data_IF_606152922114
#
_entry.id   IF_606152922114
#
_cell.length_a   1.000
_cell.length_b   1.000
_cell.length_c   1.000
_cell.angle_alpha   90.00
_cell.angle_beta   90.00
_cell.angle_gamma   90.00
#
_symmetry.space_group_name_H-M   'P 1'
#
loop_
_entity.id
_entity.type
_entity.pdbx_description
1 polymer ?
#
# COMPACT_ATOMS: atom_id res chain seq x y z
N UNK A 1 -14.30 -0.17 -5.35
CA UNK A 1 -12.94 0.94 -4.76
C UNK A 1 -13.03 0.32 -3.70
N UNK A 2 -12.01 0.22 -3.55
CA UNK A 2 -11.36 0.42 -1.72
C UNK A 2 -10.28 1.60 -1.15
N UNK A 3 -10.42 1.59 -0.33
CA UNK A 3 -9.50 2.73 0.38
C UNK A 3 -9.05 2.22 1.81
N UNK A 4 -7.39 1.89 1.77
CA UNK A 4 -6.17 2.07 2.78
C UNK A 4 -6.42 3.19 3.67
N UNK A 5 -6.59 3.92 4.88
CA UNK A 5 -6.72 5.07 5.12
C UNK A 5 -5.32 5.11 6.12
N UNK A 6 -4.65 6.19 6.05
CA UNK A 6 -3.47 7.10 6.56
C UNK A 6 -3.66 6.20 8.02
N UNK A 7 -2.59 5.60 8.94
CA UNK A 7 -2.86 5.04 10.20
C UNK A 7 -3.87 3.78 10.67
N UNK A 8 -3.04 2.77 11.00
CA UNK A 8 -3.50 1.69 10.93
C UNK A 8 -4.35 1.35 12.74
N UNK A 9 -5.34 2.58 13.22
CA UNK A 9 -5.91 2.06 14.17
C UNK A 9 -6.96 1.41 14.26
N UNK A 10 -6.93 0.24 14.97
CA UNK A 10 -8.40 -0.63 15.54
C UNK A 10 -8.83 -0.37 16.97
N UNK A 11 -10.31 -0.14 16.98
CA UNK A 11 -10.73 -0.09 18.01
C UNK A 11 -11.55 -0.93 18.88
N UNK A 12 -11.85 -2.15 18.13
CA UNK A 12 -12.27 -3.33 18.58
C UNK A 12 -11.29 -4.34 19.05
N UNK A 13 -11.80 -4.98 19.78
CA UNK A 13 -10.96 -6.44 19.95
C UNK A 13 -11.32 -7.43 19.58
N UNK A 14 -11.06 -7.66 17.96
CA UNK A 14 -11.48 -8.57 17.40
C UNK A 14 -10.09 -9.28 16.64
N UNK A 15 -10.05 -10.31 16.55
CA UNK A 15 -9.15 -11.38 15.74
C UNK A 15 -9.04 -11.02 14.80
N UNK A 16 -7.95 -11.01 14.16
CA UNK A 16 -7.15 -10.47 12.94
C UNK A 16 -7.55 -10.87 11.69
N UNK A 17 -8.03 -12.15 11.44
CA UNK A 17 -8.98 -13.12 10.83
C UNK A 17 -10.24 -12.24 10.53
N UNK A 18 -11.10 -12.11 11.66
CA UNK A 18 -12.24 -11.23 11.96
C UNK A 18 -12.29 -10.15 10.76
N UNK A 19 -11.52 -9.17 11.45
CA UNK A 19 -11.11 -7.93 10.51
C UNK A 19 -10.73 -8.14 9.32
N UNK A 20 -9.94 -9.33 8.72
CA UNK A 20 -10.13 -9.02 7.03
C UNK A 20 -11.36 -9.51 6.59
N UNK A 21 -12.45 -10.34 7.01
CA UNK A 21 -13.62 -10.63 6.93
C UNK A 21 -14.30 -9.72 7.06
N UNK A 22 -13.73 -8.40 7.18
CA UNK A 22 -14.90 -7.61 7.21
C UNK A 22 -14.72 -7.02 5.58
N UNK A 23 -13.45 -6.94 5.06
CA UNK A 23 -13.42 -6.85 4.09
C UNK A 23 -14.30 -7.54 2.85
N UNK A 24 -15.23 -8.39 3.29
CA UNK A 24 -16.08 -9.20 2.57
C UNK A 24 -17.45 -8.87 2.55
N UNK A 25 -17.84 -7.45 3.37
CA UNK A 25 -18.91 -7.17 3.80
C UNK A 25 -19.69 -5.91 2.51
N UNK A 26 -19.24 -5.84 1.25
CA UNK A 26 -20.09 -5.55 0.40
C UNK A 26 -19.79 -6.32 -0.86
N UNK A 27 -20.12 -8.17 -0.36
CA UNK A 27 -20.46 -9.10 -0.80
C UNK A 27 -21.58 -9.89 -0.09
N UNK A 28 -21.82 -9.37 0.85
CA UNK A 28 -22.59 -9.95 2.05
C UNK A 28 -23.69 -10.00 1.70
N UNK A 29 -24.18 -11.43 1.87
CA UNK A 29 -25.70 -11.28 1.89
C UNK A 29 -25.75 -11.36 3.36
N UNK A 30 -27.27 -10.01 3.82
CA UNK A 30 -27.03 -10.49 5.30
C UNK A 30 -28.43 -11.86 5.83
N UNK A 31 -29.34 -12.78 4.69
CA UNK A 31 -29.37 -13.41 5.12
C UNK A 31 -29.07 -14.95 4.61
N UNK A 32 -27.72 -14.91 4.29
CA UNK A 32 -27.17 -16.14 3.88
C UNK A 32 -26.01 -16.40 4.68
N UNK A 33 -25.01 -17.62 4.84
CA UNK A 33 -23.80 -17.89 5.51
C UNK A 33 -22.62 -17.23 4.77
N UNK A 34 -21.36 -16.82 5.52
CA UNK A 34 -20.44 -16.82 4.47
C UNK A 34 -20.11 -17.79 3.60
N UNK A 35 -19.98 -17.44 2.65
CA UNK A 35 -19.72 -18.16 1.31
C UNK A 35 -18.42 -18.80 1.12
N UNK A 36 -18.06 -20.16 0.29
CA UNK A 36 -16.96 -20.00 -0.10
C UNK A 36 -15.62 -19.10 -0.46
N UNK A 37 -16.51 -18.62 -1.59
CA UNK A 37 -15.93 -17.63 -2.25
C UNK A 37 -15.50 -16.62 -1.24
N UNK A 38 -15.94 -16.13 -0.45
CA UNK A 38 -15.01 -15.12 0.82
C UNK A 38 -14.68 -15.57 1.65
N UNK A 39 -14.89 -16.96 2.27
CA UNK A 39 -13.33 -17.75 2.80
C UNK A 39 -12.77 -17.99 2.05
N UNK A 40 -12.22 -17.80 0.86
CA UNK A 40 -11.00 -18.32 -0.08
C UNK A 40 -10.71 -16.39 -0.26
N UNK A 41 -11.63 -15.54 -0.33
CA UNK A 41 -11.10 -14.45 -0.48
C UNK A 41 -9.94 -13.75 0.69
N UNK A 42 -10.97 -14.32 1.81
CA UNK A 42 -9.73 -13.89 3.25
C UNK A 42 -8.64 -14.53 3.56
N UNK A 43 -8.40 -15.92 3.17
CA UNK A 43 -7.46 -16.91 3.51
C UNK A 43 -6.41 -15.95 2.06
N UNK A 44 -6.59 -15.94 1.14
CA UNK A 44 -5.68 -15.27 0.11
C UNK A 44 -5.24 -13.89 0.55
N UNK A 45 -6.04 -13.13 1.02
CA UNK A 45 -5.68 -11.42 1.76
C UNK A 45 -4.86 -11.74 2.65
N UNK A 46 -4.80 -13.22 3.60
CA UNK A 46 -4.08 -13.22 4.77
C UNK A 46 -2.83 -13.99 4.30
N UNK A 47 -2.72 -14.58 3.51
CA UNK A 47 -1.76 -15.24 2.76
C UNK A 47 -0.58 -14.29 2.47
N UNK A 48 -0.73 -13.65 1.25
CA UNK A 48 -0.25 -12.93 0.22
C UNK A 48 0.35 -11.89 1.37
N UNK A 49 -0.30 -11.09 2.37
CA UNK A 49 0.05 -10.22 3.26
C UNK A 49 1.04 -10.55 4.44
N UNK A 50 1.14 -11.91 4.37
CA UNK A 50 1.93 -12.90 5.61
C UNK A 50 1.35 -12.59 6.77
N UNK A 51 0.11 -12.01 6.89
CA UNK A 51 -0.55 -11.96 8.18
C UNK A 51 -1.32 -13.38 8.76
N UNK A 52 -1.39 -14.62 8.10
CA UNK A 52 -2.01 -15.55 8.38
C UNK A 52 -1.18 -16.47 10.09
N UNK A 53 -0.36 -16.42 10.11
CA UNK A 53 0.11 -16.77 11.59
C UNK A 53 -0.82 -16.32 12.42
N UNK A 54 -0.98 -15.29 12.73
CA UNK A 54 -1.73 -14.30 13.61
C UNK A 54 -3.15 -13.98 13.53
N UNK A 55 -3.27 -14.81 12.46
CA UNK A 55 -5.38 -14.33 11.87
C UNK A 55 -6.37 -14.80 13.49
N UNK A 56 -5.91 -15.24 14.07
CA UNK A 56 -6.64 -15.72 15.64
C UNK A 56 -5.90 -15.14 16.55
N UNK A 57 -5.24 -14.13 16.41
CA UNK A 57 -4.37 -13.02 17.54
C UNK A 57 -5.49 -11.86 17.91
N UNK A 58 -6.05 -11.34 18.57
CA UNK A 58 -6.48 -10.08 18.80
C UNK A 58 -5.61 -8.79 18.18
N UNK A 59 -6.53 -8.05 17.46
CA UNK A 59 -5.91 -7.17 16.51
C UNK A 59 -4.76 -5.64 17.06
N UNK A 60 -5.83 -5.62 18.56
CA UNK A 60 -5.12 -4.57 19.60
C UNK A 60 -4.06 -4.77 19.93
N UNK A 61 -3.34 -6.00 20.16
CA UNK A 61 -2.07 -6.63 20.77
C UNK A 61 -1.46 -6.76 20.10
N UNK A 62 -1.21 -6.58 18.38
CA UNK A 62 -0.43 -6.54 17.40
C UNK A 62 0.62 -5.13 17.22
N UNK A 63 1.82 -5.45 17.04
CA UNK A 63 2.69 -4.33 16.66
C UNK A 63 1.94 -3.60 15.61
N UNK A 64 2.39 -2.10 15.43
CA UNK A 64 2.14 -1.77 14.01
C UNK A 64 2.37 -2.06 12.81
N UNK A 65 3.37 -2.64 12.59
CA UNK A 65 3.35 -3.52 11.31
C UNK A 65 2.88 -4.56 10.97
N UNK A 66 2.63 -5.07 12.06
CA UNK A 66 1.31 -6.30 11.75
C UNK A 66 -0.23 -5.62 11.60
N UNK A 67 -0.20 -4.48 12.21
CA UNK A 67 -1.93 -3.67 12.48
C UNK A 67 -1.88 -3.30 10.89
N UNK A 68 -0.96 -2.86 10.45
CA UNK A 68 -0.80 -1.91 9.07
C UNK A 68 -0.99 -3.60 7.83
N UNK A 69 -0.26 -4.74 7.96
CA UNK A 69 -0.56 -5.82 7.39
C UNK A 69 -1.89 -6.05 7.31
N UNK A 70 -2.55 -6.31 8.31
CA UNK A 70 -3.82 -6.83 9.05
C UNK A 70 -5.30 -5.72 7.58
N UNK A 71 -4.54 -4.26 7.95
CA UNK A 71 -5.17 -3.41 7.67
C UNK A 71 -5.81 -3.37 6.17
N UNK A 72 -4.18 -3.58 5.21
CA UNK A 72 -4.00 -4.06 3.63
C UNK A 72 -4.61 -5.65 3.40
N UNK A 73 -4.34 -6.15 4.13
CA UNK A 73 -5.36 -7.89 3.93
C UNK A 73 -7.03 -7.57 4.07
N UNK A 74 -7.19 -6.84 4.91
CA UNK A 74 -8.81 -6.48 4.84
C UNK A 74 -9.18 -5.95 3.83
N UNK A 75 -8.78 -4.75 3.08
CA UNK A 75 -8.85 -3.86 1.55
C UNK A 75 -9.01 -4.71 0.19
N UNK A 76 -7.62 -6.08 0.74
CA UNK A 76 -7.29 -6.72 -0.75
C UNK A 76 -8.41 -7.35 -0.45
N UNK A 77 -9.37 -8.22 0.64
CA UNK A 77 -10.16 -8.82 0.71
C UNK A 77 -11.62 -8.90 0.13
N UNK A 78 -12.01 -7.48 0.00
CA UNK A 78 -13.18 -6.50 -0.80
C UNK A 78 -12.59 -6.90 -2.32
N UNK A 79 -11.91 -7.74 -2.70
CA UNK A 79 -11.66 -7.20 -4.14
C UNK A 79 -11.76 -6.42 -5.38
N UNK A 80 -11.57 -5.61 -4.57
CA UNK A 80 -11.97 -3.95 -5.84
C UNK A 80 -11.05 -4.04 -6.71
N UNK A 81 -11.72 -3.60 -7.64
CA UNK A 81 -10.62 -2.95 -9.25
C UNK A 81 -9.98 -1.75 -8.57
N UNK A 82 -10.33 -1.24 -8.34
CA UNK A 82 -9.27 0.63 -7.80
C UNK A 82 -9.33 0.28 -6.26
N UNK A 83 -7.61 0.26 -5.94
CA UNK A 83 -7.43 0.49 -4.65
C UNK A 83 -6.91 1.84 -4.41
N UNK A 84 -7.03 2.47 -3.52
CA UNK A 84 -6.39 3.98 -3.22
C UNK A 84 -5.93 3.46 -1.57
N UNK A 85 -4.23 3.82 -1.78
CA UNK A 85 -3.60 3.60 -0.21
C UNK A 85 -2.96 5.12 -0.03
N UNK A 86 -3.41 5.33 1.13
CA UNK A 86 -2.90 6.43 1.80
C UNK A 86 -1.74 6.32 2.77
N UNK A 87 -0.58 6.18 2.04
CA UNK A 87 0.81 6.16 2.92
C UNK A 87 0.71 4.83 3.51
N UNK A 88 1.03 3.89 2.59
CA UNK A 88 0.46 2.35 3.39
C UNK A 88 2.13 1.61 3.67
N UNK A 89 3.23 2.87 3.57
CA UNK A 89 4.21 1.84 4.33
C UNK A 89 4.59 2.50 5.40
N UNK A 90 3.66 3.75 5.87
CA UNK A 90 4.23 4.49 7.14
C UNK A 90 4.82 4.01 8.03
N UNK A 91 5.20 4.63 8.80
CA UNK A 91 5.93 3.64 10.03
C UNK A 91 6.54 2.11 10.22
N UNK A 92 6.60 1.64 8.62
CA UNK A 92 6.76 0.15 8.75
C UNK A 92 8.48 -0.18 8.04
N UNK A 93 8.75 -1.05 9.05
CA UNK A 93 10.45 -1.15 8.91
C UNK A 93 11.09 -1.64 7.37
N UNK A 94 11.75 -1.64 6.75
CA UNK A 94 11.95 -1.46 5.72
C UNK A 94 11.90 -2.89 4.68
N UNK A 95 11.76 -4.10 5.69
CA UNK A 95 11.41 -5.48 5.16
C UNK A 95 10.12 -5.66 4.82
N UNK A 96 8.66 -4.78 5.88
CA UNK A 96 7.50 -4.70 5.77
C UNK A 96 7.25 -4.06 4.79
N UNK A 97 7.92 -2.42 4.49
CA UNK A 97 7.31 -1.92 3.38
C UNK A 97 7.66 -2.52 1.86
N UNK A 98 8.60 -3.01 2.09
CA UNK A 98 8.88 -3.86 0.45
C UNK A 98 7.69 -5.27 0.56
N UNK A 99 7.03 -5.88 1.35
CA UNK A 99 6.75 -6.32 0.95
C UNK A 99 5.02 -5.82 0.75
N UNK A 100 4.51 -4.73 1.83
CA UNK A 100 3.43 -3.90 1.34
C UNK A 100 3.42 -3.63 -0.10
N UNK A 101 4.90 -3.17 -0.97
CA UNK A 101 4.88 -2.16 -2.20
C UNK A 101 4.91 -3.72 -3.10
N UNK A 102 5.27 -4.92 -2.87
CA UNK A 102 5.16 -5.72 -3.57
C UNK A 102 3.47 -6.58 -3.76
N UNK A 103 2.72 -6.39 -2.85
CA UNK A 103 1.51 -6.63 -2.73
C UNK A 103 0.73 -5.59 -3.67
N UNK A 104 0.65 -4.39 -4.01
CA UNK A 104 0.19 -3.78 -4.49
C UNK A 104 0.37 -3.73 -5.62
N UNK A 105 1.83 -3.82 -6.05
CA UNK A 105 2.24 -3.97 -7.35
C UNK A 105 1.31 -5.11 -8.20
N UNK A 106 1.24 -6.14 -7.08
CA UNK A 106 1.08 -7.42 -7.41
C UNK A 106 -0.82 -7.35 -7.80
N UNK A 107 -1.31 -6.23 -6.87
CA UNK A 107 -2.68 -6.39 -7.53
C UNK A 107 -3.04 -5.45 -8.48
N UNK A 108 -2.31 -4.39 -9.11
CA UNK A 108 -2.14 -3.73 -10.08
C UNK A 108 -2.05 -4.42 -11.50
N UNK A 109 -0.59 -5.35 -11.69
CA UNK A 109 -0.57 -6.78 -12.18
C UNK A 109 -1.41 -7.39 -12.60
N UNK A 110 -2.56 -8.10 -11.38
CA UNK A 110 -3.53 -8.44 -11.56
C UNK A 110 -5.04 -7.99 -12.28
N UNK A 111 -4.97 -6.89 -12.97
CA UNK A 111 -5.79 -6.19 -13.90
C UNK A 111 -6.30 -5.06 -12.93
N UNK A 112 -5.98 -4.66 -11.65
CA UNK A 112 -6.72 -3.67 -10.47
C UNK A 112 -6.02 -2.45 -11.42
N UNK A 113 -6.33 -1.47 -10.41
CA UNK A 113 -5.88 0.10 -10.73
C UNK A 113 -5.51 0.00 -8.77
N UNK A 114 -3.73 0.71 -8.57
CA UNK A 114 -3.66 0.83 -7.32
C UNK A 114 -3.21 2.63 -7.56
N UNK A 115 -3.60 3.40 -6.84
CA UNK A 115 -3.31 4.76 -6.49
C UNK A 115 -2.60 5.00 -5.06
N UNK A 116 -1.82 4.78 -4.74
CA UNK A 116 -0.74 5.03 -3.42
C UNK A 116 -0.32 6.83 -3.69
N UNK A 117 -0.40 7.39 -2.25
CA UNK A 117 0.31 8.51 -1.97
C UNK A 117 1.70 8.11 -0.93
N UNK A 118 3.03 8.40 -1.68
CA UNK A 118 4.36 7.68 -1.13
C UNK A 118 4.95 9.11 -0.88
N UNK A 119 5.53 9.20 0.02
CA UNK A 119 6.64 10.22 0.28
C UNK A 119 8.16 9.92 -0.01
N UNK A 120 8.48 8.13 0.26
CA UNK A 120 9.73 7.63 -0.35
C UNK A 120 10.00 7.41 -1.79
N UNK A 121 11.24 8.60 -2.43
CA UNK A 121 11.09 8.88 -3.89
C UNK A 121 11.48 7.28 -4.48
N UNK A 122 12.55 6.84 -3.69
CA UNK A 122 12.79 5.72 -3.94
C UNK A 122 12.04 4.62 -4.27
N UNK A 123 10.57 4.41 -2.94
CA UNK A 123 10.12 3.34 -3.53
C UNK A 123 9.21 3.64 -4.92
N UNK A 124 8.78 4.82 -4.56
CA UNK A 124 8.18 5.64 -5.95
C UNK A 124 8.68 5.41 -7.33
N UNK A 125 9.85 5.44 -7.46
CA UNK A 125 10.59 4.86 -8.74
C UNK A 125 10.62 3.84 -9.27
N UNK A 126 10.84 2.66 -8.31
CA UNK A 126 10.94 1.06 -7.81
C UNK A 126 9.90 0.55 -8.72
N UNK A 127 8.47 1.21 -7.78
CA UNK A 127 7.19 0.33 -8.03
C UNK A 127 6.23 1.01 -8.98
N UNK A 128 6.04 2.28 -9.29
CA UNK A 128 5.37 3.20 -9.93
C UNK A 128 5.11 2.92 -11.28
N UNK A 129 4.26 2.65 -11.59
CA UNK A 129 4.39 3.00 -13.59
C UNK A 129 4.28 4.25 -14.26
N UNK A 130 3.79 4.88 -13.53
CA UNK A 130 3.33 6.14 -13.32
C UNK A 130 3.08 6.77 -11.90
N UNK A 131 3.78 8.36 -12.34
CA UNK A 131 3.34 8.88 -10.76
C UNK A 131 3.38 10.24 -11.12
N UNK A 132 2.20 10.90 -10.23
CA UNK A 132 2.22 12.38 -10.23
C UNK A 132 2.31 13.07 -9.15
N UNK A 133 2.83 14.25 -9.50
CA UNK A 133 4.07 14.89 -8.20
C UNK A 133 2.96 16.13 -7.95
N UNK A 134 2.24 16.35 -6.87
CA UNK A 134 1.87 17.46 -6.40
C UNK A 134 2.27 18.98 -5.81
N UNK A 135 2.02 19.76 -6.28
CA UNK A 135 2.63 20.72 -5.60
C UNK A 135 1.36 22.03 -5.38
N UNK A 136 1.03 22.52 -3.88
CA UNK A 136 0.59 23.27 -3.44
C UNK A 136 -0.97 23.10 -4.52
N UNK A 137 -1.88 21.74 -4.19
CA UNK A 137 -2.90 20.89 -4.36
C UNK A 137 -3.25 21.58 -6.30
N UNK A 138 -1.80 21.33 -7.11
CA UNK A 138 -1.98 21.28 -8.64
C UNK A 138 -1.46 20.05 -8.80
N UNK A 139 -1.40 19.11 -9.92
CA UNK A 139 -0.33 18.61 -10.48
C UNK A 139 0.48 19.02 -11.22
N UNK A 140 1.99 18.85 -10.84
CA UNK A 140 3.42 19.53 -11.90
C UNK A 140 3.64 18.61 -12.33
N UNK A 141 3.44 16.93 -11.94
CA UNK A 141 4.12 15.89 -13.32
C UNK A 141 3.07 14.95 -13.17
N UNK A 142 3.17 14.35 -13.94
CA UNK A 142 1.91 13.17 -14.73
C UNK A 142 2.87 12.31 -15.55
N UNK A 143 3.96 11.68 -15.03
CA UNK A 143 4.51 10.55 -16.29
C UNK A 143 5.37 9.38 -15.63
N UNK A 144 6.05 8.95 -16.02
CA UNK A 144 7.25 7.48 -16.21
C UNK A 144 7.87 8.01 -14.79
N UNK A 145 7.95 7.46 -13.93
CA UNK A 145 8.75 7.80 -12.89
C UNK A 145 10.25 8.61 -13.12
N UNK A 146 11.16 8.11 -13.82
CA UNK A 146 12.42 8.86 -14.88
C UNK A 146 12.21 9.76 -14.91
N UNK A 147 10.89 10.50 -15.82
CA UNK A 147 10.74 12.02 -15.87
C UNK A 147 9.84 12.41 -14.56
N UNK A 148 9.02 11.77 -14.49
CA UNK A 148 8.71 12.83 -12.99
C UNK A 148 9.33 13.61 -11.98
N UNK A 149 10.21 12.37 -11.63
CA UNK A 149 11.14 11.95 -10.68
C UNK A 149 12.72 12.64 -10.70
N UNK A 150 12.76 13.68 -12.04
CA UNK A 150 13.94 13.84 -12.34
C UNK A 150 14.59 15.09 -11.00
N UNK A 151 16.33 14.70 -11.20
CA UNK A 151 16.57 15.90 -10.13
C UNK A 151 16.60 17.42 -10.01
N UNK A 152 16.23 18.06 -11.18
CA UNK A 152 15.83 19.20 -10.89
C UNK A 152 14.34 19.27 -9.75
N UNK A 153 13.50 18.54 -10.84
CA UNK A 153 12.17 18.60 -9.96
C UNK A 153 11.69 18.07 -8.57
N UNK A 154 12.99 17.41 -8.64
CA UNK A 154 12.88 17.41 -7.05
C UNK A 154 13.50 18.15 -5.97
N UNK A 155 14.60 19.02 -6.67
CA UNK A 155 14.90 20.09 -5.64
C UNK A 155 13.87 21.18 -5.75
N UNK A 156 13.35 21.66 -6.98
CA UNK A 156 12.36 22.86 -6.74
C UNK A 156 11.34 22.28 -5.93
N UNK A 157 10.86 21.21 -5.91
CA UNK A 157 9.78 20.99 -5.21
C UNK A 157 10.03 20.16 -3.69
N UNK A 158 10.68 19.67 -3.39
CA UNK A 158 11.39 19.19 -2.35
C UNK A 158 12.08 19.68 -1.53
N UNK A 159 13.01 20.61 -2.25
CA UNK A 159 13.89 21.49 -1.40
C UNK A 159 15.47 20.72 -1.07
N UNK A 160 15.89 19.05 -1.95
CA UNK A 160 16.42 18.24 -1.35
C UNK A 160 17.29 17.75 -2.60
N UNK A 161 18.92 18.17 -2.86
CA UNK A 161 19.76 17.42 -4.06
C UNK A 161 19.56 16.10 -3.83
N UNK A 162 19.63 15.46 -4.89
CA UNK A 162 19.68 14.12 -5.24
C UNK A 162 20.62 13.47 -6.14
N UNK A 163 21.38 12.27 -5.68
CA UNK A 163 21.91 11.64 -7.13
C UNK A 163 21.08 10.83 -7.51
N UNK A 164 21.44 10.60 -8.79
CA UNK A 164 20.77 9.15 -9.14
C UNK A 164 21.52 7.89 -9.44
N UNK A 165 20.97 6.63 -8.89
CA UNK A 165 21.69 5.38 -8.65
C UNK A 165 21.19 4.58 -9.93
N UNK A 166 21.66 4.12 -10.70
CA UNK A 166 21.27 2.68 -11.46
C UNK A 166 21.18 1.04 -9.96
N UNK A 167 19.56 1.27 -10.16
CA UNK A 167 19.62 -0.24 -9.42
C UNK A 167 18.97 -1.61 -10.29
N UNK A 168 19.48 -2.01 -10.77
CA UNK A 168 19.11 -2.87 -12.03
C UNK A 168 18.67 -1.96 -13.48
N UNK A 169 17.52 -1.88 -14.26
CA UNK A 169 16.89 -1.49 -15.12
C UNK A 169 16.77 -0.05 -14.25
N UNK A 170 16.07 0.14 -13.09
CA UNK A 170 15.71 1.48 -12.87
C UNK A 170 16.53 2.61 -11.93
N UNK A 171 16.50 3.82 -12.41
CA UNK A 171 16.68 4.73 -11.99
C UNK A 171 16.33 5.24 -10.61
N UNK A 172 16.80 5.51 -9.40
CA UNK A 172 16.28 5.63 -8.19
C UNK A 172 17.26 6.94 -7.93
N UNK A 173 16.28 8.02 -7.29
CA UNK A 173 16.65 8.94 -6.45
C UNK A 173 17.11 8.71 -5.49
N UNK A 174 18.26 9.06 -4.68
CA UNK A 174 19.45 9.45 -3.54
C UNK A 174 19.06 10.23 -2.89
N UNK A 175 18.40 11.12 -1.86
CA UNK A 175 18.73 12.11 -1.40
C UNK A 175 19.99 12.03 -0.24
N UNK A 176 20.35 13.60 -1.13
CA UNK A 176 22.06 13.52 -0.55
C UNK A 176 22.32 14.57 0.76
N UNK A 177 21.25 15.79 0.30
CA UNK A 177 21.18 17.30 1.15
C UNK A 177 20.12 17.97 1.19
N UNK A 178 19.60 18.55 2.04
CA UNK A 178 18.90 19.75 2.23
C UNK A 178 19.66 20.73 1.28
N UNK A 179 18.51 21.49 0.29
CA UNK A 179 18.77 23.00 -0.10
C UNK A 179 18.88 23.95 0.71
#
# INVERSE_FOLDING_TARGET
LAYLPQGHSFSWPLPAGEIVALGRYPHADPFSPVSDKDREAVAHALDITGTKDFADRIVTTLSGGERARVALARVLATQAKVLLADEPIMSLDPRHQFVVMDVLRHAARAGGAVLAVIHDLALASRYATRVLVLEKGRIVADDRPELALNPQRIAEIFGVEVDMIRIGDTQVPLVTKPM
#
